data_IF_990552373449
#
_entry.id   IF_990552373449
#
_cell.length_a   1.000
_cell.length_b   1.000
_cell.length_c   1.000
_cell.angle_alpha   90.00
_cell.angle_beta   90.00
_cell.angle_gamma   90.00
#
_symmetry.space_group_name_H-M   'P 1'
#
loop_
_entity.id
_entity.type
_entity.pdbx_description
1 polymer ?
#
# COMPACT_ATOMS: atom_id res chain seq x y z
N UNK A 1 14.68 -14.35 -27.22
CA UNK A 1 14.16 -15.90 -28.16
C UNK A 1 13.33 -15.04 -28.76
N UNK A 2 13.31 -15.79 -29.69
CA UNK A 2 12.40 -14.93 -31.06
C UNK A 2 10.88 -16.02 -31.28
N UNK A 3 10.29 -15.56 -31.94
CA UNK A 3 8.73 -15.99 -31.83
C UNK A 3 8.62 -18.21 -32.29
N UNK A 4 10.05 -18.28 -32.60
CA UNK A 4 10.22 -19.50 -32.90
C UNK A 4 10.35 -20.15 -31.62
N UNK A 5 11.30 -20.07 -30.80
CA UNK A 5 11.68 -20.28 -29.64
C UNK A 5 13.40 -20.54 -29.84
N UNK A 6 13.85 -19.35 -30.73
CA UNK A 6 15.62 -19.56 -31.17
C UNK A 6 16.37 -18.72 -29.99
N UNK A 7 17.35 -18.75 -29.89
CA UNK A 7 18.18 -18.43 -28.87
C UNK A 7 19.24 -17.97 -29.78
N UNK A 8 19.40 -16.26 -29.37
CA UNK A 8 20.34 -15.31 -30.48
C UNK A 8 21.30 -14.84 -29.33
N UNK A 9 23.06 -14.54 -29.47
CA UNK A 9 23.83 -14.11 -29.05
C UNK A 9 23.55 -12.46 -28.98
N UNK A 10 24.10 -12.02 -27.91
CA UNK A 10 23.55 -10.51 -27.69
C UNK A 10 24.94 -10.01 -27.62
N UNK A 11 25.25 -10.16 -26.30
CA UNK A 11 26.28 -9.43 -25.46
C UNK A 11 26.87 -10.28 -24.06
N UNK A 12 27.94 -10.88 -23.30
CA UNK A 12 28.16 -10.78 -22.65
C UNK A 12 28.45 -9.28 -21.53
N UNK A 13 28.16 -9.73 -19.98
CA UNK A 13 28.57 -8.62 -19.07
C UNK A 13 29.47 -9.48 -18.00
N UNK A 14 30.18 -8.81 -18.22
CA UNK A 14 31.77 -8.96 -17.72
C UNK A 14 31.96 -9.11 -16.14
N UNK A 15 31.13 -8.85 -15.69
CA UNK A 15 30.63 -8.76 -13.94
C UNK A 15 29.37 -8.86 -13.51
N UNK A 16 28.95 -9.29 -12.07
CA UNK A 16 27.95 -8.97 -11.59
C UNK A 16 26.74 -8.40 -11.93
N UNK A 17 25.87 -8.68 -12.04
CA UNK A 17 24.78 -8.15 -12.51
C UNK A 17 23.45 -8.11 -11.62
N UNK A 18 22.40 -6.93 -11.72
CA UNK A 18 21.75 -6.70 -10.51
C UNK A 18 20.64 -7.47 -10.04
N UNK A 19 20.65 -8.45 -11.06
CA UNK A 19 19.24 -9.09 -11.09
C UNK A 19 19.71 -10.80 -10.18
N UNK A 20 21.22 -10.74 -10.29
CA UNK A 20 21.71 -12.04 -9.76
C UNK A 20 20.90 -12.63 -8.74
N UNK A 21 20.50 -11.67 -7.87
CA UNK A 21 19.71 -12.26 -6.36
C UNK A 21 18.29 -13.78 -6.92
N UNK A 22 18.17 -13.02 -8.11
CA UNK A 22 17.27 -14.53 -8.51
C UNK A 22 17.70 -15.90 -8.60
N UNK A 23 18.82 -15.54 -8.87
CA UNK A 23 19.60 -16.97 -9.26
C UNK A 23 20.14 -17.59 -8.04
N UNK A 24 20.66 -16.66 -7.32
CA UNK A 24 20.82 -17.22 -5.99
C UNK A 24 19.87 -17.68 -5.00
N UNK A 25 18.21 -16.98 -5.12
CA UNK A 25 17.64 -18.00 -4.29
C UNK A 25 17.07 -19.01 -4.73
N UNK A 26 17.25 -19.16 -6.34
CA UNK A 26 16.56 -20.59 -6.87
C UNK A 26 17.95 -21.75 -6.73
N UNK A 27 19.15 -21.39 -7.04
CA UNK A 27 19.80 -22.39 -6.70
C UNK A 27 20.72 -22.28 -5.10
N UNK A 28 20.52 -21.37 -4.47
CA UNK A 28 21.31 -21.20 -3.38
C UNK A 28 22.87 -21.40 -3.25
N UNK A 29 23.04 -20.71 -4.90
CA UNK A 29 24.43 -20.45 -4.34
C UNK A 29 25.11 -19.14 -4.04
N UNK A 30 25.63 -18.92 -3.38
CA UNK A 30 26.28 -17.49 -2.84
C UNK A 30 27.14 -17.02 -4.74
N UNK A 31 26.72 -16.39 -5.40
CA UNK A 31 27.61 -16.01 -6.21
C UNK A 31 28.37 -14.95 -5.85
N UNK A 32 28.15 -13.82 -4.93
CA UNK A 32 29.32 -12.75 -4.73
C UNK A 32 30.48 -13.37 -4.39
N UNK A 33 30.00 -14.38 -2.83
CA UNK A 33 30.69 -15.26 -1.94
C UNK A 33 31.78 -15.72 -3.28
N UNK A 34 31.22 -16.56 -4.20
CA UNK A 34 31.92 -17.31 -5.11
C UNK A 34 32.96 -16.70 -5.96
N UNK A 35 32.43 -15.48 -6.49
CA UNK A 35 33.74 -14.43 -6.93
C UNK A 35 34.96 -13.59 -5.94
N UNK A 36 34.32 -13.91 -5.00
CA UNK A 36 35.73 -13.55 -3.72
C UNK A 36 36.86 -14.74 -3.71
N UNK A 37 36.10 -15.73 -3.74
CA UNK A 37 36.97 -17.18 -3.44
C UNK A 37 37.75 -17.44 -4.89
N UNK A 38 37.11 -17.44 -6.25
CA UNK A 38 37.76 -17.38 -7.42
C UNK A 38 38.77 -16.71 -7.12
N UNK A 39 38.62 -14.97 -6.92
CA UNK A 39 39.53 -14.45 -6.64
C UNK A 39 40.99 -14.88 -5.57
N UNK A 40 40.35 -15.46 -4.51
CA UNK A 40 41.63 -15.79 -3.81
C UNK A 40 42.24 -16.91 -4.69
N UNK A 41 41.86 -17.34 -5.61
CA UNK A 41 42.60 -19.06 -6.61
C UNK A 41 42.23 -20.23 -6.33
N UNK A 42 40.57 -20.33 -5.93
CA UNK A 42 40.06 -21.23 -5.32
C UNK A 42 39.43 -21.66 -6.52
N UNK A 43 39.00 -23.34 -6.44
CA UNK A 43 38.40 -24.18 -8.05
C UNK A 43 37.14 -24.29 -7.35
N UNK A 44 36.54 -23.77 -8.73
CA UNK A 44 34.76 -24.05 -8.17
C UNK A 44 34.52 -25.20 -7.48
N UNK A 45 35.18 -26.22 -7.86
CA UNK A 45 34.55 -27.79 -6.82
C UNK A 45 35.61 -28.41 -5.62
N UNK A 46 36.85 -26.97 -5.39
CA UNK A 46 37.33 -27.26 -3.90
C UNK A 46 36.25 -27.09 -2.77
N UNK A 47 36.63 -27.65 -1.76
CA UNK A 47 36.22 -27.88 -0.78
C UNK A 47 35.54 -26.29 -0.01
N UNK A 48 36.23 -25.42 -0.45
CA UNK A 48 36.17 -23.64 0.08
C UNK A 48 34.60 -23.11 -0.81
N UNK A 49 34.65 -23.30 -2.21
CA UNK A 49 33.71 -23.20 -2.98
C UNK A 49 32.45 -24.10 -2.68
N UNK A 50 32.37 -25.40 -3.01
CA UNK A 50 32.04 -26.96 -2.64
C UNK A 50 30.82 -26.33 -3.78
N UNK A 51 31.00 -26.04 -5.41
CA UNK A 51 29.90 -25.84 -6.16
C UNK A 51 29.84 -26.92 -6.86
N UNK A 52 28.64 -27.43 -6.77
CA UNK A 52 28.54 -29.20 -7.15
C UNK A 52 28.77 -28.88 -8.79
N UNK A 53 29.04 -30.61 -9.46
CA UNK A 53 29.25 -30.81 -10.59
C UNK A 53 27.79 -30.12 -11.13
N UNK A 54 27.98 -29.68 -12.82
CA UNK A 54 26.74 -29.31 -13.47
C UNK A 54 25.45 -29.78 -13.13
N UNK A 55 25.40 -31.31 -13.47
CA UNK A 55 24.41 -32.13 -13.46
C UNK A 55 23.93 -32.05 -11.99
N UNK A 56 24.58 -31.44 -10.95
CA UNK A 56 23.62 -31.68 -9.66
C UNK A 56 23.67 -30.10 -8.89
N UNK A 57 23.49 -29.31 -9.77
CA UNK A 57 22.51 -28.03 -9.62
C UNK A 57 21.45 -27.82 -10.06
N UNK A 58 20.93 -27.91 -8.73
CA UNK A 58 19.07 -27.85 -8.82
C UNK A 58 18.90 -26.37 -8.62
N UNK A 59 17.53 -26.66 -9.62
CA UNK A 59 16.63 -25.31 -9.36
C UNK A 59 15.57 -25.70 -8.21
N UNK A 60 15.28 -24.47 -6.74
CA UNK A 60 14.33 -25.24 -6.06
C UNK A 60 13.64 -23.75 -6.11
N UNK A 61 12.15 -24.05 -6.83
CA UNK A 61 10.97 -22.97 -7.48
C UNK A 61 11.34 -21.94 -7.96
N UNK A 62 10.95 -20.80 -7.98
CA UNK A 62 10.91 -19.98 -8.78
C UNK A 62 11.38 -18.49 -7.91
N UNK A 63 11.80 -17.41 -8.55
CA UNK A 63 12.11 -15.81 -7.78
C UNK A 63 11.83 -14.81 -8.32
N UNK A 64 11.53 -13.96 -8.04
CA UNK A 64 11.22 -12.28 -8.86
C UNK A 64 11.43 -11.66 -8.09
N UNK A 65 12.45 -10.42 -8.44
CA UNK A 65 13.02 -9.65 -8.15
C UNK A 65 12.25 -7.92 -8.94
N UNK A 66 12.15 -7.21 -7.65
CA UNK A 66 11.51 -5.91 -7.86
C UNK A 66 12.64 -4.84 -7.79
N UNK A 67 13.13 -3.64 -8.42
CA UNK A 67 13.34 -2.57 -7.56
C UNK A 67 12.33 -1.54 -7.62
N UNK A 68 13.01 -1.42 -6.12
CA UNK A 68 11.87 -0.14 -5.98
C UNK A 68 12.52 1.34 -5.95
N UNK A 69 11.86 2.01 -6.84
CA UNK A 69 12.52 3.36 -7.21
C UNK A 69 11.95 4.86 -6.86
N UNK A 70 12.48 6.02 -6.49
CA UNK A 70 11.91 6.98 -6.38
C UNK A 70 11.51 7.40 -7.68
N UNK A 71 11.15 6.64 -8.89
CA UNK A 71 10.38 7.07 -9.73
C UNK A 71 9.05 7.09 -10.35
N UNK A 72 8.00 8.49 -10.50
CA UNK A 72 6.73 8.73 -10.47
C UNK A 72 6.12 8.41 -11.44
N UNK A 73 5.47 7.12 -11.43
CA UNK A 73 4.94 6.80 -13.12
C UNK A 73 3.86 7.71 -13.07
N UNK A 74 3.09 8.52 -12.44
CA UNK A 74 2.19 9.75 -12.43
C UNK A 74 2.67 11.03 -13.47
N UNK A 75 4.05 11.30 -12.99
CA UNK A 75 4.80 11.93 -13.91
C UNK A 75 6.30 12.02 -14.85
N UNK A 76 5.82 10.94 -15.57
CA UNK A 76 6.60 10.43 -16.82
C UNK A 76 8.24 9.79 -16.23
N UNK A 77 7.82 9.26 -15.04
CA UNK A 77 8.77 7.99 -14.39
C UNK A 77 9.95 8.80 -13.93
N UNK A 78 9.65 10.54 -13.64
CA UNK A 78 10.83 11.54 -13.00
C UNK A 78 11.22 10.97 -11.83
N UNK A 79 12.76 10.60 -11.49
CA UNK A 79 12.81 9.93 -9.95
C UNK A 79 12.27 11.23 -9.06
N UNK A 80 11.85 11.36 -8.14
CA UNK A 80 11.19 12.11 -6.76
C UNK A 80 13.05 12.59 -5.92
N UNK A 81 13.21 13.16 -5.33
CA UNK A 81 13.94 13.47 -4.22
C UNK A 81 13.31 14.20 -3.08
N UNK A 82 14.20 13.89 -1.90
CA UNK A 82 13.77 15.00 -1.04
C UNK A 82 14.17 13.47 0.55
N UNK A 83 13.61 14.12 1.53
CA UNK A 83 13.56 13.23 2.70
C UNK A 83 12.86 12.47 2.96
N UNK A 84 13.40 10.97 2.90
CA UNK A 84 12.49 9.85 3.38
C UNK A 84 12.25 10.11 5.25
N UNK A 85 11.08 10.28 5.24
CA UNK A 85 10.37 11.03 6.15
C UNK A 85 9.77 9.59 7.17
N UNK A 86 9.34 8.77 6.25
CA UNK A 86 9.40 6.85 6.86
C UNK A 86 9.67 6.37 6.04
N UNK A 87 10.23 4.71 6.20
CA UNK A 87 10.72 3.77 5.71
C UNK A 87 10.02 2.60 6.25
N UNK A 88 9.45 1.99 6.12
CA UNK A 88 9.15 0.32 6.62
C UNK A 88 8.87 -0.51 5.47
N UNK A 89 10.05 -1.41 5.55
CA UNK A 89 10.58 -2.49 4.85
C UNK A 89 9.22 -3.24 5.05
N UNK A 90 9.28 -4.53 3.84
CA UNK A 90 8.42 -5.75 3.75
C UNK A 90 9.32 -6.76 4.28
N UNK A 91 9.07 -7.81 5.45
CA UNK A 91 9.76 -8.85 5.53
C UNK A 91 9.60 -10.34 5.48
N UNK A 92 9.75 -11.65 5.76
CA UNK A 92 9.01 -12.51 6.12
C UNK A 92 9.82 -13.86 5.43
N UNK A 93 9.30 -15.00 5.48
CA UNK A 93 9.76 -16.13 4.57
C UNK A 93 10.14 -15.81 3.43
N UNK A 94 10.58 -16.00 2.51
CA UNK A 94 10.84 -16.10 1.27
C UNK A 94 10.72 -14.26 0.37
N UNK A 95 10.91 -13.46 1.21
CA UNK A 95 11.17 -12.37 0.88
C UNK A 95 12.78 -11.98 1.23
N UNK A 96 13.42 -11.34 0.17
CA UNK A 96 15.36 -10.80 0.33
C UNK A 96 14.92 -9.96 0.45
N UNK A 97 15.73 -8.94 0.59
CA UNK A 97 15.67 -7.08 0.74
C UNK A 97 17.26 -6.70 0.79
N UNK A 98 17.53 -6.50 -0.50
CA UNK A 98 19.05 -6.05 -0.86
C UNK A 98 18.61 -4.08 -0.84
N UNK A 99 18.67 -3.99 0.50
CA UNK A 99 18.54 -1.74 0.62
C UNK A 99 20.07 -1.15 -0.23
N UNK A 100 19.29 -0.22 -1.04
CA UNK A 100 20.52 0.83 -1.07
C UNK A 100 20.77 1.86 0.05
N UNK A 101 20.98 2.77 -0.26
CA UNK A 101 20.91 4.30 0.74
C UNK A 101 19.31 4.78 1.51
N UNK A 102 18.69 3.59 1.60
CA UNK A 102 17.11 3.90 1.89
C UNK A 102 17.05 4.04 3.70
N UNK A 103 16.93 5.04 4.45
CA UNK A 103 16.54 4.90 5.61
C UNK A 103 15.79 6.15 6.29
N UNK A 104 15.28 6.24 7.65
CA UNK A 104 14.45 6.94 7.94
C UNK A 104 15.36 8.23 8.39
N UNK A 105 14.65 9.15 7.47
CA UNK A 105 15.51 10.78 7.61
C UNK A 105 16.49 10.74 6.37
N UNK A 106 16.62 10.06 5.91
CA UNK A 106 17.56 10.08 4.75
C UNK A 106 17.28 10.98 3.58
N UNK A 107 18.22 11.84 2.91
CA UNK A 107 18.01 12.66 1.35
C UNK A 107 18.13 11.97 0.69
N UNK A 108 17.34 11.61 -0.49
CA UNK A 108 17.57 11.08 -1.90
C UNK A 108 18.28 12.50 -2.27
N UNK A 109 19.49 11.82 -3.34
CA UNK A 109 20.10 12.66 -4.21
C UNK A 109 19.44 12.52 -5.26
N UNK A 110 19.61 13.34 -6.12
CA UNK A 110 19.02 13.39 -7.98
C UNK A 110 20.39 13.11 -8.31
N UNK A 111 21.42 13.23 -7.80
CA UNK A 111 23.07 12.93 -8.84
C UNK A 111 23.18 11.51 -9.13
N UNK A 112 22.59 10.45 -8.62
CA UNK A 112 22.36 8.75 -8.83
C UNK A 112 21.21 8.26 -9.29
N UNK A 113 21.34 7.31 -9.34
CA UNK A 113 20.17 5.84 -9.61
C UNK A 113 19.14 6.53 -8.39
N UNK A 114 17.97 6.64 -8.80
CA UNK A 114 16.46 6.63 -8.11
C UNK A 114 16.42 5.34 -6.87
N UNK A 115 17.02 4.22 -7.19
CA UNK A 115 17.52 3.04 -6.51
C UNK A 115 16.94 3.22 -4.97
N UNK A 116 15.88 2.58 -4.07
CA UNK A 116 15.83 3.09 -3.42
C UNK A 116 16.09 1.12 -2.71
N UNK A 117 14.99 0.09 -3.22
CA UNK A 117 15.58 -1.45 -2.77
C UNK A 117 14.97 -2.45 -3.85
N UNK A 118 16.03 -2.85 -3.84
CA UNK A 118 15.87 -4.53 -4.63
C UNK A 118 14.89 -5.69 -3.68
N UNK A 119 13.68 -5.90 -3.70
CA UNK A 119 13.02 -6.92 -3.43
C UNK A 119 12.88 -8.19 -3.86
N UNK A 120 13.30 -9.29 -3.46
CA UNK A 120 13.72 -10.32 -4.29
C UNK A 120 12.32 -11.24 -3.33
N UNK A 121 11.33 -12.46 -4.21
CA UNK A 121 10.66 -12.59 -3.66
C UNK A 121 10.52 -14.48 -3.94
N UNK A 122 10.67 -15.29 -3.40
CA UNK A 122 10.93 -16.94 -3.36
C UNK A 122 9.89 -17.44 -3.17
N UNK A 123 9.37 -18.61 -3.68
CA UNK A 123 8.61 -19.66 -3.75
C UNK A 123 8.92 -20.88 -4.09
N UNK A 124 8.09 -21.91 -4.07
CA UNK A 124 8.38 -22.93 -4.99
C UNK A 124 6.82 -23.21 -6.11
N UNK A 125 6.30 -22.39 -6.52
CA UNK A 125 5.32 -22.06 -7.56
C UNK A 125 5.83 -20.25 -7.86
N UNK A 126 5.03 -20.04 -9.25
CA UNK A 126 5.10 -18.25 -9.62
C UNK A 126 4.16 -17.93 -8.90
N UNK A 127 2.78 -18.45 -8.75
CA UNK A 127 1.57 -17.87 -8.13
C UNK A 127 2.08 -17.34 -6.87
N UNK A 128 2.78 -18.47 -5.83
CA UNK A 128 2.87 -18.03 -4.53
C UNK A 128 4.15 -17.18 -4.56
N UNK A 129 5.14 -16.70 -5.50
CA UNK A 129 5.93 -16.14 -5.43
C UNK A 129 5.74 -14.50 -6.03
N UNK A 130 4.59 -14.36 -6.87
CA UNK A 130 3.99 -13.37 -7.07
C UNK A 130 3.18 -12.97 -5.82
N UNK A 131 2.29 -13.70 -4.87
CA UNK A 131 1.52 -13.66 -3.59
C UNK A 131 2.27 -12.87 -2.67
N UNK A 132 3.47 -13.50 -2.38
CA UNK A 132 4.53 -12.90 -1.16
C UNK A 132 5.45 -11.95 -1.40
N UNK A 133 5.38 -11.69 -3.38
CA UNK A 133 5.46 -9.92 -3.70
C UNK A 133 5.10 -9.19 -3.65
N UNK A 134 3.38 -9.58 -4.09
CA UNK A 134 2.60 -8.58 -4.00
C UNK A 134 2.39 -8.20 -2.62
N UNK A 135 2.38 -8.96 -1.34
CA UNK A 135 2.22 -8.98 -0.21
C UNK A 135 3.43 -7.56 0.21
N UNK A 136 4.02 -7.99 0.15
CA UNK A 136 5.77 -7.65 -0.02
C UNK A 136 5.87 -6.08 -0.07
N UNK A 137 4.92 -5.92 -1.54
CA UNK A 137 5.16 -4.60 -1.83
C UNK A 137 3.83 -3.64 -1.50
N UNK A 138 2.74 -3.68 -1.07
CA UNK A 138 1.89 -3.43 -0.59
C UNK A 138 1.87 -3.43 0.90
N UNK A 139 3.14 -4.36 1.90
CA UNK A 139 3.20 -3.20 3.38
C UNK A 139 4.90 -2.63 3.22
N UNK A 140 5.83 -2.11 2.27
CA UNK A 140 6.22 -1.48 2.73
C UNK A 140 5.61 0.47 2.86
N UNK A 141 6.16 0.59 3.37
CA UNK A 141 5.54 2.15 3.68
C UNK A 141 6.73 3.44 3.61
N UNK A 142 6.62 3.93 2.76
CA UNK A 142 7.70 5.03 2.27
C UNK A 142 7.11 6.15 1.89
N UNK A 143 7.16 7.21 2.64
CA UNK A 143 6.91 8.76 2.92
C UNK A 143 7.96 9.72 2.56
N UNK A 144 7.37 10.82 1.88
CA UNK A 144 8.26 11.96 1.92
C UNK A 144 9.24 12.13 0.55
N UNK A 145 8.64 10.92 -0.25
CA UNK A 145 9.52 10.66 -1.72
C UNK A 145 8.10 9.66 -2.24
N UNK A 146 7.93 9.69 -3.55
CA UNK A 146 6.97 8.62 -4.69
C UNK A 146 8.12 8.02 -4.58
N UNK A 147 7.33 6.35 -5.48
CA UNK A 147 7.90 5.37 -5.70
C UNK A 147 7.07 4.68 -6.83
N UNK A 148 7.94 3.80 -7.68
CA UNK A 148 7.02 2.75 -8.83
C UNK A 148 6.36 1.63 -8.18
N UNK A 149 6.60 1.85 -6.60
CA UNK A 149 5.57 0.52 -6.35
C UNK A 149 4.10 -0.19 -6.83
N UNK A 150 3.54 1.60 -7.14
CA UNK A 150 2.03 0.90 -7.28
C UNK A 150 2.01 0.44 -9.28
N UNK A 151 3.13 0.85 -9.65
CA UNK A 151 3.44 0.63 -11.59
C UNK A 151 3.82 -1.18 -11.16
N UNK A 152 4.97 -1.29 -10.09
CA UNK A 152 5.35 -2.66 -10.03
C UNK A 152 4.05 -3.79 -9.84
N UNK A 153 3.32 -3.21 -8.77
CA UNK A 153 1.63 -3.94 -8.37
C UNK A 153 0.85 -4.45 -9.44
N UNK A 154 0.75 -3.20 -10.92
CA UNK A 154 -0.11 -3.63 -11.82
C UNK A 154 1.00 -4.56 -12.28
N UNK A 155 2.11 -4.47 -13.01
CA UNK A 155 2.91 -5.58 -13.99
C UNK A 155 2.57 -6.68 -13.21
N UNK A 156 2.63 -6.97 -12.24
CA UNK A 156 2.95 -8.32 -11.53
C UNK A 156 1.44 -9.10 -11.36
N UNK A 157 0.25 -8.30 -11.25
CA UNK A 157 -0.95 -8.51 -11.48
C UNK A 157 -1.46 -8.42 -12.63
N UNK A 158 -0.44 -8.02 -14.01
CA UNK A 158 -1.19 -8.96 -15.44
C UNK A 158 -1.30 -10.35 -15.49
N UNK A 159 -2.56 -10.70 -16.16
CA UNK A 159 -2.48 -12.04 -16.45
C UNK A 159 -1.20 -12.77 -17.39
N UNK A 160 -0.97 -11.94 -18.46
CA UNK A 160 0.36 -12.24 -19.52
C UNK A 160 1.32 -12.59 -18.32
N UNK A 161 1.73 -11.50 -17.21
CA UNK A 161 2.83 -11.74 -16.91
C UNK A 161 2.94 -12.94 -16.13
N UNK A 162 1.88 -13.07 -15.20
CA UNK A 162 2.04 -13.95 -13.83
C UNK A 162 1.90 -15.76 -15.49
N UNK A 163 1.69 -15.60 -16.77
CA UNK A 163 1.75 -16.43 -17.69
C UNK A 163 2.98 -17.01 -17.73
N UNK A 164 3.90 -16.08 -17.73
CA UNK A 164 5.60 -16.16 -18.15
C UNK A 164 5.56 -15.92 -19.70
N UNK A 165 4.82 -15.20 -20.39
CA UNK A 165 4.34 -14.75 -21.87
C UNK A 165 5.17 -13.30 -22.06
N UNK A 166 5.27 -12.56 -21.12
CA UNK A 166 5.91 -11.27 -20.93
C UNK A 166 7.00 -11.14 -22.19
N UNK A 167 6.76 -10.42 -23.19
CA UNK A 167 8.26 -9.90 -24.34
C UNK A 167 8.81 -9.03 -24.03
N UNK A 168 9.78 -8.47 -25.00
CA UNK A 168 10.44 -7.06 -24.28
C UNK A 168 9.50 -6.27 -24.79
N UNK A 169 8.00 -5.78 -25.67
CA UNK A 169 7.28 -4.78 -26.06
C UNK A 169 6.27 -4.94 -24.78
N UNK A 170 5.92 -6.21 -23.87
CA UNK A 170 4.73 -6.24 -23.05
C UNK A 170 4.56 -4.76 -22.63
N UNK A 171 5.17 -3.78 -21.93
CA UNK A 171 5.14 -2.55 -21.55
C UNK A 171 3.84 -1.50 -22.57
N UNK A 172 4.69 -2.08 -23.65
CA UNK A 172 3.92 -1.09 -24.93
C UNK A 172 2.73 -1.49 -25.28
N UNK A 173 2.27 -2.90 -25.18
CA UNK A 173 1.44 -3.32 -25.22
C UNK A 173 -0.21 -3.43 -24.63
N UNK A 174 0.45 -2.96 -23.13
CA UNK A 174 -0.18 -3.04 -22.44
C UNK A 174 -0.41 -1.61 -21.32
N UNK A 175 -0.45 -0.81 -22.04
CA UNK A 175 -0.57 0.28 -21.57
C UNK A 175 -1.77 1.21 -20.02
N UNK A 176 -2.44 -0.30 -20.16
CA UNK A 176 -3.15 0.00 -18.87
C UNK A 176 -2.89 -0.21 -17.53
N UNK A 177 -1.32 -0.88 -17.64
CA UNK A 177 -0.14 -1.21 -16.70
C UNK A 177 -0.06 0.51 -16.32
N UNK A 178 0.11 1.24 -16.75
CA UNK A 178 0.70 2.59 -16.28
C UNK A 178 -0.86 3.54 -15.60
N UNK A 179 -1.70 2.34 -15.40
CA UNK A 179 -3.23 3.39 -14.87
C UNK A 179 -2.81 3.29 -13.08
N UNK A 180 -2.58 3.97 -12.58
CA UNK A 180 -2.19 3.88 -11.52
C UNK A 180 -3.39 4.79 -10.20
N UNK A 181 -4.35 3.21 -9.48
CA UNK A 181 -5.07 3.61 -8.67
C UNK A 181 -4.52 4.16 -7.20
N UNK A 182 -5.00 5.36 -6.82
CA UNK A 182 -4.65 5.73 -5.90
C UNK A 182 -5.71 5.43 -4.70
N UNK A 183 -4.62 5.15 -3.78
CA UNK A 183 -4.80 4.20 -2.08
C UNK A 183 -5.33 5.50 -1.63
N UNK A 184 -6.25 5.33 -0.89
CA UNK A 184 -6.56 6.23 0.60
C UNK A 184 -5.25 6.38 2.28
N UNK A 185 -4.76 7.51 1.80
CA UNK A 185 -3.70 7.76 2.90
C UNK A 185 -4.42 8.61 4.07
N UNK A 186 -5.65 7.83 4.85
CA UNK A 186 -6.30 8.43 6.09
C UNK A 186 -5.80 8.99 6.91
N UNK A 187 -4.78 7.57 7.42
CA UNK A 187 -3.72 7.97 8.77
C UNK A 187 -3.06 8.95 8.78
N UNK A 188 -2.06 9.41 7.45
CA UNK A 188 -1.38 10.60 7.46
C UNK A 188 -2.32 11.63 7.38
N UNK A 189 -3.37 11.68 7.15
CA UNK A 189 -3.99 12.89 6.65
C UNK A 189 -4.60 13.18 7.99
N UNK A 190 -5.05 12.10 9.22
CA UNK A 190 -5.94 12.58 10.31
C UNK A 190 -4.15 13.25 10.91
N UNK A 191 -3.34 12.70 11.00
CA UNK A 191 -1.78 12.95 11.81
C UNK A 191 -1.45 14.69 11.63
N UNK A 192 -1.38 14.94 9.81
CA UNK A 192 -1.34 15.90 9.18
C UNK A 192 -2.59 16.80 9.80
N UNK A 193 -3.93 16.56 9.86
CA UNK A 193 -4.63 17.59 11.02
C UNK A 193 -4.94 17.89 12.13
N UNK A 194 -4.37 16.58 12.49
CA UNK A 194 -4.27 16.93 13.98
C UNK A 194 -2.71 17.86 14.80
N UNK A 195 -1.79 17.46 14.02
CA UNK A 195 -0.31 18.45 13.90
C UNK A 195 -0.79 19.95 13.90
N UNK A 196 -1.59 20.16 12.55
CA UNK A 196 -1.93 21.68 12.47
C UNK A 196 -3.17 21.91 13.27
N UNK A 197 -4.16 21.49 13.86
CA UNK A 197 -5.13 21.71 15.08
C UNK A 197 -3.66 21.94 15.84
N UNK A 198 -3.13 21.18 16.47
CA UNK A 198 -2.32 21.36 17.81
C UNK A 198 -1.03 22.89 17.23
N UNK A 199 -0.53 22.62 16.52
CA UNK A 199 0.10 24.28 16.74
C UNK A 199 -0.47 25.07 16.42
N UNK A 200 -1.23 25.40 15.81
CA UNK A 200 -1.79 26.46 14.88
C UNK A 200 -3.32 27.33 15.44
N UNK A 201 -3.78 26.61 16.27
CA UNK A 201 -5.14 26.14 16.93
C UNK A 201 -6.36 25.58 15.50
N UNK A 202 -7.62 25.63 16.12
CA UNK A 202 -8.53 25.87 15.51
C UNK A 202 -9.08 26.90 15.16
N UNK A 203 -9.26 27.51 14.03
CA UNK A 203 -10.22 29.05 13.55
C UNK A 203 -11.44 29.22 14.43
N UNK A 204 -11.94 28.77 15.01
CA UNK A 204 -13.57 28.97 15.17
C UNK A 204 -13.65 28.54 16.88
N UNK A 205 -12.11 28.20 17.71
CA UNK A 205 -11.48 28.02 18.77
C UNK A 205 -10.82 29.27 18.98
N UNK A 206 -11.49 30.65 19.79
CA UNK A 206 -10.35 31.60 19.92
C UNK A 206 -8.98 31.33 21.27
N UNK A 207 -9.91 30.27 22.16
CA UNK A 207 -9.22 30.17 23.09
C UNK A 207 -9.43 29.00 23.95
N UNK A 208 -8.45 27.98 24.17
CA UNK A 208 -8.15 26.62 24.49
C UNK A 208 -7.88 27.01 25.79
N UNK A 209 -8.64 26.23 26.85
CA UNK A 209 -8.21 25.90 28.21
C UNK A 209 -7.45 24.52 28.17
N UNK A 210 -6.19 24.49 28.93
CA UNK A 210 -5.16 23.26 28.88
C UNK A 210 -5.74 22.53 29.75
N UNK A 211 -6.31 22.68 30.73
CA UNK A 211 -6.92 22.28 32.17
C UNK A 211 -8.25 21.83 31.84
N UNK A 212 -8.78 22.05 30.59
CA UNK A 212 -10.29 21.57 30.41
C UNK A 212 -10.33 19.89 30.23
N UNK A 213 -10.99 19.16 31.37
CA UNK A 213 -10.73 17.77 31.00
C UNK A 213 -12.55 17.46 30.35
N UNK A 214 -12.67 16.56 29.48
CA UNK A 214 -13.80 16.37 29.09
C UNK A 214 -14.19 14.61 29.55
N UNK A 215 -15.35 14.67 29.79
CA UNK A 215 -16.05 13.60 30.85
C UNK A 215 -16.72 12.47 29.52
N UNK A 216 -16.52 11.70 28.70
CA UNK A 216 -17.20 10.53 28.12
C UNK A 216 -18.50 10.98 27.96
N UNK A 217 -19.26 11.09 27.36
CA UNK A 217 -21.15 11.26 27.30
C UNK A 217 -21.18 9.80 28.00
N UNK A 218 -22.07 10.04 28.57
CA UNK A 218 -22.79 8.79 28.74
C UNK A 218 -23.74 8.23 27.87
N UNK A 219 -23.72 7.19 26.96
CA UNK A 219 -24.89 6.84 26.12
C UNK A 219 -26.03 5.63 26.84
N UNK A 220 -26.77 5.93 26.69
CA UNK A 220 -27.90 5.22 27.51
C UNK A 220 -27.82 4.11 26.75
N UNK A 221 -28.07 2.77 27.39
CA UNK A 221 -27.90 1.62 26.92
C UNK A 221 -29.54 0.88 26.51
N UNK A 222 -29.41 0.73 25.41
CA UNK A 222 -30.36 0.28 24.44
C UNK A 222 -29.99 -1.34 23.69
N UNK A 223 -31.20 -1.91 23.39
CA UNK A 223 -30.83 -3.06 22.35
C UNK A 223 -30.76 -2.69 20.96
N UNK A 224 -29.68 -3.04 20.50
CA UNK A 224 -29.53 -3.10 18.86
C UNK A 224 -29.70 -3.91 18.21
N UNK A 225 -30.68 -5.44 18.46
CA UNK A 225 -30.81 -6.32 18.34
C UNK A 225 -32.22 -6.30 18.32
N UNK A 226 -33.12 -5.88 19.24
CA UNK A 226 -34.63 -5.56 19.27
C UNK A 226 -34.62 -4.55 18.01
N UNK A 227 -35.58 -5.44 17.21
CA UNK A 227 -36.10 -4.66 15.79
C UNK A 227 -36.94 -3.10 16.66
N UNK A 228 -36.77 -2.22 15.99
CA UNK A 228 -38.10 -0.86 16.16
C UNK A 228 -39.38 -0.80 15.90
N UNK A 229 -39.96 -0.45 17.10
CA UNK A 229 -41.26 -0.75 16.84
C UNK A 229 -41.60 0.27 15.41
N UNK A 230 -43.10 0.05 14.53
CA UNK A 230 -43.57 0.79 13.57
C UNK A 230 -43.94 2.01 13.84
N UNK A 231 -42.71 3.26 13.21
CA UNK A 231 -43.86 4.46 13.95
C UNK A 231 -44.12 5.49 13.00
N UNK A 232 -43.98 6.53 12.89
CA UNK A 232 -44.84 7.36 11.56
C UNK A 232 -44.02 7.42 10.38
N UNK A 233 -42.73 6.97 10.42
CA UNK A 233 -42.06 7.03 9.00
C UNK A 233 -42.70 5.64 8.38
N UNK A 234 -42.89 4.82 9.10
CA UNK A 234 -43.93 3.14 8.24
C UNK A 234 -44.99 3.70 8.07
N UNK A 235 -45.86 4.80 8.70
CA UNK A 235 -47.21 5.29 8.51
C UNK A 235 -47.32 6.15 7.47
N UNK A 236 -46.04 6.85 6.97
CA UNK A 236 -45.91 7.66 5.89
C UNK A 236 -45.83 6.77 4.86
N UNK A 237 -45.03 5.62 4.82
CA UNK A 237 -44.83 4.94 3.69
C UNK A 237 -45.72 3.77 3.56
N UNK A 238 -46.50 3.99 4.09
CA UNK A 238 -48.02 3.27 3.91
C UNK A 238 -49.24 3.95 3.27
N UNK A 239 -49.12 5.45 3.49
CA UNK A 239 -50.41 6.32 3.71
C UNK A 239 -49.83 7.17 2.73
N UNK A 240 -48.53 7.38 2.37
CA UNK A 240 -48.66 8.75 1.85
C UNK A 240 -48.89 9.56 2.45
N UNK A 241 -48.57 10.97 1.87
CA UNK A 241 -48.18 12.59 2.75
C UNK A 241 -49.88 12.61 3.35
N UNK A 242 -50.55 12.40 2.64
CA UNK A 242 -52.03 12.89 2.72
C UNK A 242 -53.03 11.96 3.97
N UNK A 243 -52.56 10.81 3.79
CA UNK A 243 -52.86 10.00 4.54
C UNK A 243 -52.20 9.82 6.18
N UNK A 244 -51.07 10.26 5.91
CA UNK A 244 -50.38 10.78 7.47
C UNK A 244 -50.96 11.85 7.95
N UNK A 245 -51.38 13.03 7.05
CA UNK A 245 -52.14 13.91 7.89
C UNK A 245 -53.54 13.93 8.24
N UNK A 246 -54.20 13.22 7.20
CA UNK A 246 -55.38 12.64 7.96
C UNK A 246 -55.42 12.08 8.89
N UNK A 247 -54.78 10.75 9.68
CA UNK A 247 -54.49 10.34 10.80
C UNK A 247 -53.76 11.23 11.40
N UNK A 248 -52.95 11.98 11.26
CA UNK A 248 -52.28 12.64 12.31
C UNK A 248 -53.75 13.82 12.83
N UNK A 249 -54.72 14.33 11.98
CA UNK A 249 -56.06 15.09 12.48
C UNK A 249 -56.62 14.45 13.00
N UNK A 250 -57.06 13.25 13.06
CA UNK A 250 -57.88 12.25 13.52
C UNK A 250 -57.44 11.98 15.28
N UNK A 251 -56.24 11.60 15.60
CA UNK A 251 -55.16 11.43 16.75
C UNK A 251 -55.57 12.52 17.62
N UNK A 252 -56.26 12.29 19.01
CA UNK A 252 -56.15 12.95 20.16
C UNK A 252 -55.16 13.42 21.14
N UNK A 253 -53.52 12.37 20.73
CA UNK A 253 -52.88 12.47 21.74
C UNK A 253 -51.77 14.04 20.98
N UNK A 254 -51.05 14.11 21.70
CA UNK A 254 -50.29 15.44 21.43
C UNK A 254 -48.87 14.58 20.67
N UNK A 255 -48.81 14.94 19.50
CA UNK A 255 -47.18 14.66 19.35
C UNK A 255 -46.22 15.82 19.24
N UNK A 256 -44.94 15.44 19.33
CA UNK A 256 -43.58 15.62 19.35
C UNK A 256 -42.66 15.92 18.46
N UNK A 257 -42.30 17.06 18.03
CA UNK A 257 -40.87 16.86 16.87
C UNK A 257 -39.59 17.14 17.74
N UNK A 258 -38.68 16.22 17.92
CA UNK A 258 -37.03 16.90 18.67
C UNK A 258 -36.54 17.56 17.55
N UNK A 259 -36.23 18.55 18.33
CA UNK A 259 -35.26 19.80 17.23
C UNK A 259 -34.40 19.65 18.25
N UNK A 260 -33.34 18.75 18.74
CA UNK A 260 -32.59 18.51 19.24
C UNK A 260 -31.52 18.59 18.21
N UNK A 261 -31.46 17.35 17.36
CA UNK A 261 -30.37 17.66 16.05
C UNK A 261 -30.30 18.30 15.14
N UNK A 262 -31.29 19.66 14.99
CA UNK A 262 -31.18 20.43 14.20
C UNK A 262 -31.32 22.05 14.82
N UNK A 263 -32.27 22.29 15.26
CA UNK A 263 -32.74 23.89 15.86
C UNK A 263 -32.12 24.27 17.43
N UNK A 264 -32.34 23.22 18.39
CA UNK A 264 -31.72 23.22 19.44
C UNK A 264 -30.30 24.06 19.02
N UNK A 265 -29.21 23.46 18.63
CA UNK A 265 -27.84 23.13 18.39
C UNK A 265 -27.67 24.38 17.83
N UNK A 266 -28.20 25.00 16.52
CA UNK A 266 -28.57 25.83 15.34
C UNK A 266 -28.69 27.16 16.52
N UNK A 267 -29.73 27.32 17.46
CA UNK A 267 -29.80 28.64 18.05
C UNK A 267 -29.12 28.64 19.10
N UNK A 268 -28.05 27.76 20.33
CA UNK A 268 -27.59 27.72 21.34
C UNK A 268 -26.09 27.08 20.63
N UNK A 269 -25.42 26.48 19.79
CA UNK A 269 -24.07 26.30 19.57
C UNK A 269 -23.64 26.74 18.06
N UNK A 270 -24.61 27.78 17.43
CA UNK A 270 -24.63 28.20 16.19
C UNK A 270 -24.25 26.86 14.94
N UNK A 271 -25.15 26.17 15.42
CA UNK A 271 -24.99 25.20 14.40
C UNK A 271 -23.88 24.09 14.06
N UNK A 272 -22.97 24.19 15.54
CA UNK A 272 -21.63 23.22 15.46
C UNK A 272 -22.14 21.79 16.04
N UNK A 273 -22.97 21.31 16.76
CA UNK A 273 -22.87 19.85 16.97
C UNK A 273 -22.47 19.03 16.03
N UNK A 274 -21.50 18.14 16.12
CA UNK A 274 -20.90 17.40 14.67
C UNK A 274 -21.63 15.87 14.93
N UNK A 275 -21.55 15.66 14.08
CA UNK A 275 -22.39 14.22 13.31
C UNK A 275 -21.13 13.10 14.18
N UNK A 276 -20.45 13.05 14.86
CA UNK A 276 -19.63 12.39 16.03
C UNK A 276 -20.57 12.06 17.42
N UNK A 277 -21.18 12.95 17.54
CA UNK A 277 -22.11 13.70 19.06
C UNK A 277 -23.68 13.24 18.48
N UNK A 278 -23.59 12.60 17.50
CA UNK A 278 -25.09 12.48 17.30
C UNK A 278 -25.61 10.77 16.37
N UNK A 279 -24.51 10.58 15.97
CA UNK A 279 -24.38 9.09 15.88
C UNK A 279 -23.81 7.75 17.11
#
# INVERSE_FOLDING_TARGET
>A
VDKDSKVYFIEVNPRIQVEHTVTEMITGVDLVKTQIYIAQGHALHDDVINLPAQDKVQKHGFAIQCRITTEDPENDFMPDYGTVLAYRSAEGFGIRLDEGSVYNGVKISPFFDSLLVKVTAHSSSVQDTIGKLKRALREFRIRGVKTNIRFLLNIISHPEFIAGNATVDFLQRNPEVFNIRKEQDRGTKILSYLADISINGHPDVKKKDADKKFDKPLIPPFDKTAGFADGTKQLLDKLGADGLSQWLKAEQKIYYTDTTFRDAHQSLLATRMRTIDML
#
